data_IF_182986225977
#
_entry.id   IF_182986225977
#
_cell.length_a   1.000
_cell.length_b   1.000
_cell.length_c   1.000
_cell.angle_alpha   90.00
_cell.angle_beta   90.00
_cell.angle_gamma   90.00
#
_symmetry.space_group_name_H-M   'P 1'
#
loop_
_entity.id
_entity.type
_entity.pdbx_description
1 polymer ?
#
# COMPACT_ATOMS: atom_id res chain seq x y z
N UNK A 1 -63.86 -22.71 13.04
CA UNK A 1 -63.19 -21.45 13.89
C UNK A 1 -62.08 -21.78 14.20
N UNK A 2 -61.72 -20.74 13.55
CA UNK A 2 -59.62 -20.93 14.32
C UNK A 2 -59.46 -20.32 15.31
N UNK A 3 -59.40 -20.93 16.44
CA UNK A 3 -58.96 -20.39 17.54
C UNK A 3 -57.92 -19.55 18.21
N UNK A 4 -57.95 -18.13 18.29
CA UNK A 4 -57.10 -17.01 18.82
C UNK A 4 -55.86 -17.67 19.75
N UNK A 5 -55.39 -18.62 19.91
CA UNK A 5 -54.25 -19.85 20.46
C UNK A 5 -54.00 -20.17 19.50
N UNK A 6 -54.59 -20.38 18.51
CA UNK A 6 -53.38 -20.94 16.86
C UNK A 6 -52.78 -19.79 16.18
N UNK A 7 -53.62 -19.03 16.23
CA UNK A 7 -52.97 -17.33 15.77
C UNK A 7 -51.42 -17.22 16.29
N UNK A 8 -51.39 -17.42 17.22
CA UNK A 8 -50.56 -16.71 18.40
C UNK A 8 -49.28 -17.31 17.89
N UNK A 9 -49.75 -18.85 18.09
CA UNK A 9 -48.43 -20.28 17.88
C UNK A 9 -47.82 -19.88 16.86
N UNK A 10 -48.81 -19.24 15.63
CA UNK A 10 -48.17 -19.34 14.09
C UNK A 10 -46.57 -17.91 13.80
N UNK A 11 -47.95 -17.00 14.82
CA UNK A 11 -47.12 -15.49 14.86
C UNK A 11 -45.81 -15.49 15.65
N UNK A 12 -45.71 -16.39 16.33
CA UNK A 12 -44.20 -16.54 17.66
C UNK A 12 -43.17 -17.40 16.56
N UNK A 13 -43.62 -18.48 15.76
CA UNK A 13 -42.47 -19.34 15.03
C UNK A 13 -41.83 -18.29 13.60
N UNK A 14 -42.76 -17.45 12.91
CA UNK A 14 -42.41 -16.81 12.20
C UNK A 14 -41.73 -15.39 12.32
N UNK A 15 -41.65 -14.70 13.50
CA UNK A 15 -40.67 -14.12 13.97
C UNK A 15 -39.76 -14.53 14.83
N UNK A 16 -39.26 -15.88 15.04
CA UNK A 16 -37.84 -16.41 15.50
C UNK A 16 -37.21 -16.85 14.25
N UNK A 17 -37.98 -17.22 13.72
CA UNK A 17 -37.61 -17.45 12.06
C UNK A 17 -36.65 -16.06 11.68
N UNK A 18 -37.00 -14.95 11.56
CA UNK A 18 -36.60 -13.89 10.86
C UNK A 18 -35.10 -13.77 11.65
N UNK A 19 -35.30 -13.97 12.93
CA UNK A 19 -34.06 -13.41 13.64
C UNK A 19 -32.71 -14.35 13.36
N UNK A 20 -33.15 -15.79 11.97
CA UNK A 20 -31.85 -16.24 11.89
C UNK A 20 -31.07 -15.99 10.78
N UNK A 21 -31.37 -14.60 9.93
CA UNK A 21 -30.62 -14.58 8.91
C UNK A 21 -30.18 -13.32 9.46
N UNK A 22 -28.89 -13.40 10.12
CA UNK A 22 -28.10 -12.43 10.36
C UNK A 22 -27.07 -12.50 9.45
N UNK A 23 -26.67 -11.88 8.37
CA UNK A 23 -25.80 -11.89 7.42
C UNK A 23 -24.64 -12.01 8.34
N UNK A 24 -24.08 -13.47 8.10
CA UNK A 24 -22.72 -13.69 8.66
C UNK A 24 -21.89 -12.42 7.71
N UNK A 25 -21.83 -11.60 7.50
CA UNK A 25 -20.50 -10.49 6.85
C UNK A 25 -19.09 -11.83 7.61
N UNK A 26 -18.54 -12.65 6.35
CA UNK A 26 -17.46 -13.05 6.25
C UNK A 26 -16.37 -12.20 5.87
N UNK A 27 -15.80 -10.86 6.85
CA UNK A 27 -14.49 -10.64 6.40
C UNK A 27 -13.88 -11.79 6.42
N UNK A 28 -13.70 -11.46 5.09
CA UNK A 28 -12.51 -12.33 4.29
C UNK A 28 -11.05 -11.35 4.70
N UNK A 29 -10.80 -11.29 5.25
CA UNK A 29 -9.24 -11.13 5.82
C UNK A 29 -8.36 -12.35 5.38
N UNK A 30 -7.92 -11.33 4.29
CA UNK A 30 -7.13 -11.98 2.99
C UNK A 30 -5.89 -12.78 4.19
N UNK A 31 -5.47 -13.81 4.32
CA UNK A 31 -4.31 -13.59 5.16
C UNK A 31 -3.12 -13.16 4.71
N UNK A 32 -3.04 -12.33 5.62
CA UNK A 32 -1.21 -11.67 5.03
C UNK A 32 -0.49 -12.64 4.48
N UNK A 33 0.02 -12.45 3.62
CA UNK A 33 1.10 -13.51 2.60
C UNK A 33 2.24 -12.74 3.71
N UNK A 34 2.53 -13.53 4.75
CA UNK A 34 3.89 -13.89 5.28
C UNK A 34 5.10 -13.37 3.84
N UNK A 35 5.81 -12.49 3.98
CA UNK A 35 7.10 -12.52 3.27
C UNK A 35 8.20 -13.16 3.08
N UNK A 36 8.46 -13.45 2.28
CA UNK A 36 9.50 -13.95 2.32
C UNK A 36 10.61 -13.67 1.93
N UNK A 37 10.86 -12.72 1.49
CA UNK A 37 12.06 -12.01 1.33
C UNK A 37 12.19 -10.51 1.74
N UNK A 38 10.80 -9.80 2.16
CA UNK A 38 11.10 -8.65 2.82
C UNK A 38 10.37 -8.84 4.46
N UNK A 39 11.56 -8.99 5.59
CA UNK A 39 11.06 -8.72 6.59
C UNK A 39 10.43 -7.63 7.59
N UNK A 40 11.16 -6.20 7.12
CA UNK A 40 10.43 -4.64 7.07
C UNK A 40 10.65 -3.81 6.28
N UNK A 41 9.71 -2.40 6.09
CA UNK A 41 10.21 -1.56 5.33
C UNK A 41 9.54 0.16 6.15
N UNK A 42 10.11 0.68 5.69
CA UNK A 42 9.73 2.14 5.71
C UNK A 42 8.97 3.24 4.47
N UNK A 43 8.52 3.69 4.25
CA UNK A 43 8.49 4.60 3.09
C UNK A 43 7.68 5.82 3.83
N UNK A 44 8.14 6.84 3.53
CA UNK A 44 7.54 8.43 3.75
C UNK A 44 7.86 8.89 2.30
N UNK A 45 7.04 10.16 2.38
CA UNK A 45 7.25 11.29 1.57
C UNK A 45 6.71 12.80 2.02
N UNK A 46 8.44 13.48 2.15
CA UNK A 46 7.19 14.96 2.51
C UNK A 46 8.11 16.77 1.96
N UNK A 47 7.74 17.32 1.78
CA UNK A 47 7.95 18.68 1.34
C UNK A 47 9.51 19.08 2.28
N UNK A 48 10.87 19.29 1.17
CA UNK A 48 11.40 20.16 2.21
C UNK A 48 11.74 21.65 1.85
N UNK A 49 10.99 22.10 1.65
CA UNK A 49 10.36 23.54 0.97
C UNK A 49 11.20 23.78 -0.35
N UNK A 50 10.91 25.02 -0.96
CA UNK A 50 11.30 25.68 -2.49
C UNK A 50 11.00 24.83 -3.60
N UNK A 51 9.46 23.98 -3.33
CA UNK A 51 9.67 23.05 -4.21
C UNK A 51 10.37 21.47 -4.21
N UNK A 52 10.75 21.39 -3.73
CA UNK A 52 12.11 20.08 -3.45
C UNK A 52 10.93 18.69 -2.46
N UNK A 53 11.19 17.66 -3.02
CA UNK A 53 10.33 16.83 -2.47
C UNK A 53 11.63 15.51 -1.66
N UNK A 54 11.61 14.96 -0.81
CA UNK A 54 12.12 13.97 -0.32
C UNK A 54 11.24 12.69 -0.33
N UNK A 55 11.86 11.79 -0.89
CA UNK A 55 11.28 10.39 -1.16
C UNK A 55 12.02 9.59 -0.50
N UNK A 56 11.70 8.81 0.66
CA UNK A 56 12.11 8.14 1.63
C UNK A 56 12.25 6.90 1.89
N UNK A 57 12.93 5.85 1.62
CA UNK A 57 12.61 4.48 1.88
C UNK A 57 13.78 3.86 2.36
N UNK A 58 13.31 2.57 2.94
CA UNK A 58 14.40 1.48 3.67
C UNK A 58 13.55 0.58 3.74
N UNK A 59 14.22 -0.97 3.25
CA UNK A 59 14.26 -2.44 3.30
C UNK A 59 15.14 -3.11 3.86
N UNK A 60 15.09 -4.00 4.93
CA UNK A 60 15.33 -5.00 5.46
C UNK A 60 15.03 -6.29 5.10
N UNK A 61 16.04 -6.96 4.37
CA UNK A 61 15.71 -8.50 3.95
C UNK A 61 15.35 -9.38 4.59
N UNK A 62 14.84 -10.69 4.52
CA UNK A 62 14.75 -12.07 5.81
C UNK A 62 16.10 -12.53 5.70
N UNK A 63 17.00 -12.05 4.80
CA UNK A 63 18.45 -12.62 4.52
C UNK A 63 19.12 -11.32 3.66
N UNK A 64 20.48 -11.94 3.23
CA UNK A 64 20.88 -11.86 2.38
C UNK A 64 20.33 -11.82 0.98
N UNK A 65 20.57 -10.50 0.35
CA UNK A 65 19.45 -9.75 -0.61
C UNK A 65 20.41 -10.03 -2.23
N UNK A 66 19.91 -10.93 -3.05
CA UNK A 66 20.35 -10.47 -4.61
C UNK A 66 20.44 -9.69 -4.79
N UNK A 67 19.35 -8.61 -5.02
CA UNK A 67 19.04 -7.09 -5.19
C UNK A 67 17.54 -6.56 -4.47
N UNK A 68 17.79 -5.65 -3.80
CA UNK A 68 17.05 -4.95 -2.94
C UNK A 68 16.96 -3.24 -2.87
N UNK A 69 15.86 -2.94 -2.46
CA UNK A 69 15.65 -1.46 -2.37
C UNK A 69 14.76 -0.82 -3.12
N UNK A 70 14.40 0.42 -4.16
CA UNK A 70 13.18 0.72 -4.39
C UNK A 70 13.07 0.22 -6.07
N UNK A 71 11.74 -0.50 -5.95
CA UNK A 71 11.94 -0.65 -7.26
C UNK A 71 11.41 0.01 -8.53
N UNK A 72 10.57 0.98 -8.10
CA UNK A 72 10.47 1.80 -8.51
C UNK A 72 9.85 3.76 -7.87
N UNK A 73 10.06 4.54 -8.71
CA UNK A 73 9.13 5.82 -7.93
C UNK A 73 8.17 6.56 -9.14
N UNK A 74 7.59 6.83 -9.27
CA UNK A 74 6.74 7.43 -9.91
C UNK A 74 6.18 8.51 -9.05
N UNK A 75 6.21 9.79 -10.06
CA UNK A 75 5.56 11.07 -9.18
C UNK A 75 4.30 11.58 -10.19
N UNK A 76 3.48 12.31 -10.23
CA UNK A 76 2.44 13.15 -10.78
C UNK A 76 2.46 14.11 -10.18
N UNK A 77 2.38 15.09 -11.05
CA UNK A 77 1.76 16.82 -10.60
C UNK A 77 0.31 17.05 -10.75
N UNK A 78 -0.06 17.46 -10.17
CA UNK A 78 -1.63 17.77 -10.17
C UNK A 78 -2.03 19.27 -11.17
N UNK A 79 -2.26 19.05 -12.30
CA UNK A 79 -2.57 20.54 -12.77
C UNK A 79 -4.65 20.12 -13.08
N UNK A 80 -5.02 21.37 -12.82
CA UNK A 80 -6.67 21.43 -12.90
C UNK A 80 -7.14 20.64 -12.58
N UNK A 81 -6.79 19.44 -11.39
CA UNK A 81 -7.21 18.48 -10.81
C UNK A 81 -7.31 17.32 -10.98
N UNK A 82 -6.42 17.20 -12.18
CA UNK A 82 -5.87 15.49 -12.99
C UNK A 82 -4.37 15.86 -12.55
N UNK A 83 -3.98 14.42 -12.54
CA UNK A 83 -2.76 14.13 -12.40
C UNK A 83 -1.97 13.17 -13.57
N UNK A 84 -1.22 14.48 -13.82
CA UNK A 84 -0.16 14.60 -14.91
C UNK A 84 1.16 13.93 -14.55
N UNK A 85 1.63 12.95 -15.22
CA UNK A 85 2.94 12.55 -15.64
C UNK A 85 4.06 12.92 -15.36
N UNK A 86 4.92 13.14 -14.27
CA UNK A 86 5.93 14.00 -14.12
C UNK A 86 7.15 14.00 -14.39
N UNK A 87 7.25 12.31 -13.60
CA UNK A 87 9.06 11.54 -13.37
C UNK A 87 8.57 10.20 -13.34
N UNK A 88 9.47 9.07 -13.18
CA UNK A 88 9.46 7.80 -12.86
C UNK A 88 11.33 7.96 -13.22
N UNK A 89 11.36 6.86 -11.97
CA UNK A 89 13.24 6.22 -11.68
C UNK A 89 12.95 4.85 -11.29
N UNK A 90 13.34 3.62 -11.95
CA UNK A 90 13.34 2.27 -12.10
C UNK A 90 14.67 2.01 -11.35
N UNK A 91 14.46 0.63 -10.94
CA UNK A 91 15.48 -0.22 -10.11
C UNK A 91 17.01 0.40 -10.17
N UNK A 92 17.26 0.33 -11.41
CA UNK A 92 18.30 0.17 -12.26
C UNK A 92 18.69 1.94 -12.23
N UNK A 93 17.89 3.19 -11.70
CA UNK A 93 18.28 4.67 -11.39
C UNK A 93 19.56 4.81 -10.26
N UNK A 94 19.77 5.84 -10.07
CA UNK A 94 21.03 6.16 -8.86
C UNK A 94 20.52 6.36 -7.66
N UNK A 95 20.89 5.80 -6.75
CA UNK A 95 20.41 5.38 -5.55
C UNK A 95 19.01 4.73 -5.57
N UNK A 96 18.46 3.97 -6.38
CA UNK A 96 17.48 3.26 -6.33
C UNK A 96 17.87 1.86 -5.64
N UNK A 97 18.60 1.20 -5.28
CA UNK A 97 18.97 -0.33 -5.17
C UNK A 97 20.12 -0.72 -5.01
N UNK A 98 20.73 -2.02 -4.41
CA UNK A 98 21.73 -2.85 -4.49
C UNK A 98 21.57 -3.95 -4.69
N UNK A 99 23.03 -4.56 -4.59
CA UNK A 99 23.00 -5.81 -4.89
C UNK A 99 23.19 -6.72 -3.90
N UNK A 100 23.60 -7.80 -3.36
CA UNK A 100 24.10 -8.85 -2.39
C UNK A 100 24.80 -8.39 -0.52
N UNK A 101 23.07 -7.63 -0.17
CA UNK A 101 23.25 -7.30 0.97
C UNK A 101 22.14 -7.13 1.57
N UNK A 102 21.59 -7.37 3.33
CA UNK A 102 20.80 -7.61 4.05
C UNK A 102 19.72 -6.75 3.89
N UNK A 103 19.98 -5.00 3.62
CA UNK A 103 19.50 -3.63 3.73
C UNK A 103 19.73 -2.68 2.98
N UNK A 104 18.47 -1.99 2.24
CA UNK A 104 19.04 -0.95 1.69
C UNK A 104 17.80 0.24 2.14
N UNK A 105 18.76 1.28 2.26
CA UNK A 105 17.67 2.52 2.53
C UNK A 105 18.75 3.86 1.98
N UNK A 106 17.28 4.81 1.41
CA UNK A 106 18.13 5.99 0.70
C UNK A 106 17.19 7.16 0.90
N UNK A 107 17.39 8.10 0.50
CA UNK A 107 16.43 9.32 0.20
C UNK A 107 16.77 9.80 -1.42
N UNK A 108 15.58 9.74 -2.49
CA UNK A 108 15.15 10.38 -3.41
C UNK A 108 14.97 11.58 -3.50
N UNK A 109 15.24 12.81 -4.31
CA UNK A 109 14.74 14.20 -4.00
C UNK A 109 14.23 14.20 -5.41
N UNK A 110 13.11 14.86 -5.45
CA UNK A 110 12.07 15.24 -6.94
C UNK A 110 12.46 16.88 -6.57
N UNK A 111 12.82 17.48 -7.80
CA UNK A 111 12.62 19.09 -7.81
C UNK A 111 11.04 19.58 -8.30
N UNK A 112 10.32 19.57 -7.60
CA UNK A 112 8.92 20.08 -8.10
C UNK A 112 8.89 21.71 -8.46
N UNK A 113 7.75 21.69 -8.33
CA UNK A 113 7.03 23.37 -8.28
C UNK A 113 6.17 23.53 -7.24
N UNK A 114 7.20 24.69 -6.36
CA UNK A 114 6.42 24.84 -4.76
C UNK A 114 5.43 25.46 -4.95
N UNK A 115 4.28 24.79 -4.19
CA UNK A 115 2.73 25.14 -3.69
C UNK A 115 1.78 24.18 -4.24
N UNK A 116 2.77 23.41 -5.68
CA UNK A 116 2.04 22.45 -6.30
C UNK A 116 1.79 21.50 -5.69
N UNK A 117 0.71 20.53 -5.94
CA UNK A 117 0.30 19.12 -5.38
C UNK A 117 0.68 17.75 -6.23
N UNK A 118 1.26 16.91 -5.78
CA UNK A 118 2.24 15.95 -6.03
C UNK A 118 1.19 14.74 -5.32
N UNK A 119 1.59 13.61 -6.52
CA UNK A 119 0.91 12.30 -5.86
C UNK A 119 2.77 11.34 -6.21
N UNK A 120 3.31 10.75 -5.33
CA UNK A 120 4.33 10.15 -5.17
C UNK A 120 4.04 8.56 -4.99
N UNK A 121 4.32 7.48 -6.48
CA UNK A 121 4.04 6.20 -6.12
C UNK A 121 5.26 5.46 -6.10
N UNK A 122 5.35 5.11 -4.68
CA UNK A 122 6.68 4.51 -4.44
C UNK A 122 6.58 2.93 -4.04
N UNK A 123 7.13 1.86 -5.63
CA UNK A 123 7.40 0.53 -5.10
C UNK A 123 8.58 0.03 -4.41
N UNK A 124 9.10 -1.21 -3.15
CA UNK A 124 9.96 -1.12 -3.30
C UNK A 124 9.84 -2.79 -3.10
N UNK A 125 11.16 -3.28 -3.06
CA UNK A 125 11.25 -4.69 -3.55
C UNK A 125 12.55 -5.24 -2.71
N UNK A 126 12.50 -6.20 -2.91
CA UNK A 126 13.71 -7.24 -2.36
C UNK A 126 13.81 -9.24 -2.73
N UNK A 127 14.57 -9.49 -3.15
CA UNK A 127 14.90 -10.39 -4.44
C UNK A 127 15.72 -11.37 -4.05
N UNK A 128 15.70 -12.84 -3.71
CA UNK A 128 16.77 -13.69 -3.63
C UNK A 128 16.58 -15.19 -4.83
N UNK A 129 17.46 -15.74 -4.85
CA UNK A 129 17.07 -17.00 -5.44
C UNK A 129 16.46 -17.18 -5.17
N UNK A 130 14.95 -17.57 -3.96
CA UNK A 130 14.25 -18.16 -4.28
C UNK A 130 12.87 -17.34 -4.59
N UNK A 131 12.87 -16.31 -5.08
CA UNK A 131 12.24 -15.30 -5.67
C UNK A 131 12.12 -14.15 -5.12
N UNK A 132 11.05 -13.38 -5.35
CA UNK A 132 10.36 -11.64 -5.04
C UNK A 132 10.01 -11.21 -4.62
N UNK A 133 9.58 -10.25 -3.74
CA UNK A 133 8.26 -9.50 -2.72
C UNK A 133 8.56 -7.99 -3.42
N UNK A 134 7.71 -7.24 -3.42
CA UNK A 134 7.23 -6.14 -3.89
C UNK A 134 5.84 -5.62 -2.52
N UNK A 135 6.13 -4.06 -2.01
CA UNK A 135 5.14 -3.23 -1.61
C UNK A 135 4.79 -1.67 -2.31
N UNK A 136 3.75 -1.30 -2.75
CA UNK A 136 3.45 -0.45 -3.18
C UNK A 136 2.99 0.59 -2.35
N UNK A 137 3.09 1.78 -2.09
CA UNK A 137 2.71 2.49 -1.52
C UNK A 137 2.48 4.29 -1.92
N UNK A 138 1.45 4.68 -1.88
CA UNK A 138 1.13 6.42 -2.36
C UNK A 138 1.02 7.14 -1.30
N UNK A 139 1.38 8.03 -1.73
CA UNK A 139 1.90 9.93 -0.86
C UNK A 139 1.23 10.23 -2.17
N UNK A 140 0.54 11.62 -0.98
CA UNK A 140 0.01 13.06 -1.67
C UNK A 140 1.14 14.31 -0.90
N UNK A 141 1.96 15.00 -1.46
CA UNK A 141 2.41 15.75 -0.71
C UNK A 141 2.51 17.39 -1.79
N UNK A 142 2.47 18.45 -0.93
CA UNK A 142 2.68 19.50 -1.34
C UNK A 142 3.80 20.32 -1.15
N UNK A 143 4.53 20.34 -2.45
CA UNK A 143 5.85 20.88 -2.37
C UNK A 143 6.13 22.09 -1.95
#
# INVERSE_FOLDING_TARGET
>A
MFTRTKLKFVASIFIIAIYLMVPVFAYDTEPSRASKQIMSYSMDVKSTGNGRIAIIFSVDGTGKMEHIGAERITVYQQVNGIWVYANSIDQNGSGMSANNTYYYGNTIYYNGISGEEYRVEVTIFAEDASGSDSRPKTFYEKA
#
